data_IF_048562825029
#
_entry.id   IF_048562825029
#
_cell.length_a   1.000
_cell.length_b   1.000
_cell.length_c   1.000
_cell.angle_alpha   90.00
_cell.angle_beta   90.00
_cell.angle_gamma   90.00
#
_symmetry.space_group_name_H-M   'P 1'
#
loop_
_entity.id
_entity.type
_entity.pdbx_description
1 polymer ?
#
# COMPACT_ATOMS: atom_id res chain seq x y z
N UNK A 1 27.17 -29.70 46.62
CA UNK A 1 25.64 -30.24 45.77
C UNK A 1 24.72 -29.98 46.67
N UNK A 2 23.76 -29.27 46.14
CA UNK A 2 23.52 -28.41 44.95
C UNK A 2 22.31 -27.46 45.51
N UNK A 3 21.92 -25.96 44.69
CA UNK A 3 20.74 -25.49 45.45
C UNK A 3 19.76 -25.37 44.67
N UNK A 4 19.15 -26.35 45.39
CA UNK A 4 17.64 -27.19 44.76
C UNK A 4 16.67 -26.19 45.79
N UNK A 5 16.71 -24.84 46.40
CA UNK A 5 15.54 -24.73 47.21
C UNK A 5 15.67 -23.84 47.94
N UNK A 6 16.10 -22.40 46.93
CA UNK A 6 15.33 -20.60 47.13
C UNK A 6 14.55 -20.05 46.97
N UNK A 7 13.88 -21.16 44.90
CA UNK A 7 13.17 -20.29 44.37
C UNK A 7 11.47 -20.43 44.89
N UNK A 8 11.44 -21.52 45.71
CA UNK A 8 9.91 -22.16 45.84
C UNK A 8 9.35 -21.44 46.81
N UNK A 9 10.31 -20.16 47.95
CA UNK A 9 9.62 -19.90 48.83
C UNK A 9 9.52 -18.13 48.92
N UNK A 10 10.32 -17.75 47.40
CA UNK A 10 10.19 -16.51 46.38
C UNK A 10 8.33 -15.81 46.38
N UNK A 11 8.14 -15.13 47.85
CA UNK A 11 6.47 -14.49 47.36
C UNK A 11 6.33 -14.15 45.99
N UNK A 12 7.51 -13.45 45.25
CA UNK A 12 7.42 -12.96 44.07
C UNK A 12 7.08 -14.01 42.84
N UNK A 13 8.06 -15.75 43.20
CA UNK A 13 7.95 -16.59 42.35
C UNK A 13 6.16 -16.93 42.51
N UNK A 14 5.80 -17.13 43.88
CA UNK A 14 4.60 -17.74 44.00
C UNK A 14 3.39 -16.96 43.52
N UNK A 15 3.40 -15.45 43.45
CA UNK A 15 2.68 -14.83 42.74
C UNK A 15 2.59 -14.67 41.38
N UNK A 16 4.05 -14.60 40.82
CA UNK A 16 4.13 -15.19 39.16
C UNK A 16 3.11 -16.28 39.11
N UNK A 17 3.39 -17.38 39.32
CA UNK A 17 2.86 -18.86 39.22
C UNK A 17 1.43 -18.48 39.06
N UNK A 18 0.96 -18.12 40.34
CA UNK A 18 -0.51 -18.13 40.32
C UNK A 18 -1.22 -17.40 39.60
N UNK A 19 -0.56 -15.99 39.21
CA UNK A 19 -1.25 -15.32 37.76
C UNK A 19 -0.98 -15.67 36.41
N UNK A 20 -0.14 -16.72 35.98
CA UNK A 20 -0.03 -17.41 35.02
C UNK A 20 -0.69 -18.82 35.11
N UNK A 21 -1.29 -19.34 36.35
CA UNK A 21 -2.20 -20.20 36.31
C UNK A 21 -3.92 -19.67 36.25
N UNK A 22 -3.38 -18.53 37.11
CA UNK A 22 -4.90 -17.83 36.87
C UNK A 22 -5.37 -17.27 34.96
N UNK A 23 -4.30 -16.62 34.57
CA UNK A 23 -4.29 -16.43 33.19
C UNK A 23 -4.30 -17.84 32.19
N UNK A 24 -3.97 -18.93 32.58
CA UNK A 24 -4.13 -20.15 31.91
C UNK A 24 -5.62 -20.77 32.13
N UNK A 25 -6.25 -20.52 32.93
CA UNK A 25 -7.49 -21.14 33.19
C UNK A 25 -8.72 -19.67 32.56
N UNK A 26 -8.14 -18.56 32.80
CA UNK A 26 -9.34 -17.66 31.69
C UNK A 26 -8.64 -17.49 30.32
N UNK A 27 -7.37 -18.17 29.97
CA UNK A 27 -7.39 -18.08 28.49
C UNK A 27 -7.87 -19.37 27.41
N UNK A 28 -8.06 -20.27 28.03
CA UNK A 28 -8.96 -21.61 27.19
C UNK A 28 -9.73 -21.31 26.79
N UNK A 29 -10.65 -19.99 27.00
CA UNK A 29 -11.65 -19.67 26.19
C UNK A 29 -11.19 -18.24 25.50
N UNK A 30 -10.94 -18.55 23.96
CA UNK A 30 -9.72 -17.80 23.46
C UNK A 30 -10.90 -16.52 23.15
N UNK A 31 -10.17 -15.69 23.40
CA UNK A 31 -10.11 -14.07 22.72
C UNK A 31 -9.28 -13.72 22.99
N UNK A 32 -7.76 -13.66 22.14
CA UNK A 32 -6.36 -12.71 22.33
C UNK A 32 -7.05 -11.14 22.48
N UNK A 33 -6.36 -10.95 23.95
CA UNK A 33 -6.60 -9.18 24.52
C UNK A 33 -6.02 -8.94 23.29
N UNK A 34 -6.92 -7.88 22.72
CA UNK A 34 -5.98 -6.86 21.42
C UNK A 34 -5.10 -6.07 22.38
N UNK A 35 -3.52 -5.90 21.86
CA UNK A 35 -2.99 -5.26 22.36
C UNK A 35 -2.50 -3.99 22.71
N UNK A 36 -3.30 -3.37 23.78
CA UNK A 36 -3.43 -1.79 23.70
C UNK A 36 -2.43 -0.96 24.15
N UNK A 37 -1.49 -1.42 22.60
CA UNK A 37 -0.32 -0.76 22.47
C UNK A 37 -0.51 1.28 22.18
N UNK A 38 0.73 1.77 21.74
CA UNK A 38 0.63 3.21 21.95
C UNK A 38 -0.50 3.84 20.54
N UNK A 39 -1.21 4.95 20.61
CA UNK A 39 -2.31 5.29 19.69
C UNK A 39 -1.45 5.76 19.00
N UNK A 40 -1.59 4.71 17.69
CA UNK A 40 -1.22 5.28 16.05
C UNK A 40 -2.46 6.63 15.94
N UNK A 41 -1.29 7.85 15.22
CA UNK A 41 -1.50 8.96 14.50
C UNK A 41 -2.99 8.47 13.29
N UNK A 42 -2.65 7.54 12.90
CA UNK A 42 -3.63 7.23 11.94
C UNK A 42 -4.74 6.85 11.87
N UNK A 43 -5.46 7.88 12.87
CA UNK A 43 -6.72 7.96 12.19
C UNK A 43 -7.47 7.76 11.19
N UNK A 44 -8.97 7.48 11.19
CA UNK A 44 -9.45 7.16 10.05
C UNK A 44 -9.55 8.18 9.06
N UNK A 45 -9.67 9.64 9.59
CA UNK A 45 -9.76 10.93 9.06
C UNK A 45 -8.76 11.20 8.47
N UNK A 46 -7.47 11.41 9.16
CA UNK A 46 -6.03 11.24 8.99
C UNK A 46 -5.92 10.40 7.08
N UNK A 47 -6.33 8.97 7.44
CA UNK A 47 -6.38 8.07 6.35
C UNK A 47 -7.16 8.57 4.95
N UNK A 48 -8.10 9.34 5.60
CA UNK A 48 -9.25 10.00 4.28
C UNK A 48 -8.41 11.17 3.42
N UNK A 49 -8.13 11.98 4.48
CA UNK A 49 -7.35 13.03 3.80
C UNK A 49 -6.29 13.03 2.95
N UNK A 50 -5.53 11.86 3.31
CA UNK A 50 -4.31 11.50 2.55
C UNK A 50 -4.74 10.90 0.88
N UNK A 51 -6.25 10.47 1.29
CA UNK A 51 -6.56 9.79 -0.03
C UNK A 51 -7.25 11.24 -0.81
N UNK A 52 -7.93 11.58 -0.24
CA UNK A 52 -8.63 12.69 -1.05
C UNK A 52 -7.62 13.21 -1.77
N UNK A 53 -6.33 13.42 -1.25
CA UNK A 53 -4.89 14.17 -1.68
C UNK A 53 -4.71 13.40 -3.04
N UNK A 54 -4.25 12.42 -2.85
CA UNK A 54 -3.92 11.79 -3.79
C UNK A 54 -4.37 11.49 -5.19
N UNK A 55 -6.12 11.32 -4.92
CA UNK A 55 -7.23 11.36 -6.10
C UNK A 55 -7.26 13.06 -7.02
N UNK A 56 -7.24 13.83 -6.13
CA UNK A 56 -7.09 14.90 -6.64
C UNK A 56 -5.74 15.27 -7.54
N UNK A 57 -5.02 15.07 -7.30
CA UNK A 57 -3.75 15.00 -8.38
C UNK A 57 -2.93 13.50 -8.22
N UNK A 58 -3.27 12.36 -8.93
CA UNK A 58 -2.32 11.63 -9.08
C UNK A 58 -0.99 11.30 -8.86
N UNK A 59 -0.62 12.76 -8.97
CA UNK A 59 1.47 12.85 -9.39
C UNK A 59 1.92 13.16 -7.72
N UNK A 60 0.43 13.25 -6.85
CA UNK A 60 1.03 13.98 -5.42
C UNK A 60 2.35 12.90 -4.78
N UNK A 61 3.43 13.91 -4.98
CA UNK A 61 4.45 13.07 -4.19
C UNK A 61 4.19 13.30 -2.93
N UNK A 62 4.67 12.07 -1.93
CA UNK A 62 4.18 12.11 -0.34
C UNK A 62 4.69 13.42 0.59
N UNK A 63 6.09 14.12 -0.56
CA UNK A 63 6.48 15.30 0.57
C UNK A 63 5.09 16.12 0.47
N UNK A 64 4.20 16.19 -0.98
CA UNK A 64 3.24 17.51 -0.82
C UNK A 64 1.97 16.95 0.40
N UNK A 65 1.87 16.09 0.64
CA UNK A 65 0.67 15.13 1.69
C UNK A 65 1.66 15.54 2.94
N UNK A 66 2.54 15.52 3.05
CA UNK A 66 3.17 16.21 4.57
C UNK A 66 2.82 17.45 4.89
N UNK A 67 3.12 18.46 3.53
CA UNK A 67 3.14 19.54 3.84
C UNK A 67 1.66 19.72 4.71
N UNK A 68 0.78 19.29 3.56
CA UNK A 68 -1.00 19.51 3.87
C UNK A 68 -1.64 19.06 4.91
N UNK A 69 -0.73 17.89 5.72
CA UNK A 69 -2.04 16.53 6.57
C UNK A 69 -0.95 17.34 7.87
N UNK A 70 -0.28 18.14 8.21
CA UNK A 70 0.59 18.04 9.92
C UNK A 70 1.54 16.64 10.18
N UNK A 71 1.35 15.48 9.22
CA UNK A 71 2.00 14.14 9.54
C UNK A 71 3.78 14.43 8.76
N UNK A 72 4.20 13.23 9.59
CA UNK A 72 5.70 12.96 9.63
C UNK A 72 5.53 12.23 7.59
N UNK A 73 6.28 12.08 6.72
CA UNK A 73 6.77 11.24 5.93
C UNK A 73 6.68 10.11 6.10
N UNK A 74 6.58 9.35 6.65
CA UNK A 74 6.89 8.13 7.43
C UNK A 74 5.23 7.62 7.47
N UNK A 75 5.16 8.51 7.95
CA UNK A 75 3.15 7.93 8.34
C UNK A 75 2.51 8.23 7.42
N UNK A 76 2.64 9.19 6.58
CA UNK A 76 2.23 9.40 4.83
C UNK A 76 2.71 8.32 3.87
N UNK A 77 3.95 8.17 4.09
CA UNK A 77 4.02 6.90 3.08
C UNK A 77 4.07 5.38 3.89
N UNK A 78 3.43 5.02 5.19
CA UNK A 78 2.93 4.20 5.92
C UNK A 78 1.34 3.61 5.69
N UNK A 79 0.67 5.09 5.69
CA UNK A 79 -0.96 4.95 5.28
C UNK A 79 -0.70 5.01 3.79
N UNK A 80 0.17 5.33 2.87
CA UNK A 80 -0.04 5.11 1.70
C UNK A 80 -0.06 3.18 1.16
N UNK A 81 0.85 2.69 1.53
CA UNK A 81 1.27 1.56 1.13
C UNK A 81 0.50 0.50 1.85
N UNK A 82 0.26 0.81 3.49
CA UNK A 82 -0.30 -0.76 4.24
C UNK A 82 -1.65 -0.41 4.20
N UNK A 83 -2.38 0.93 4.41
CA UNK A 83 -3.95 1.07 4.21
C UNK A 83 -4.54 1.61 2.86
N UNK A 84 -3.80 2.32 1.99
CA UNK A 84 -4.31 2.76 0.80
C UNK A 84 -3.77 1.44 0.19
N UNK A 85 -3.29 0.55 -0.06
CA UNK A 85 -2.57 -0.27 -1.00
C UNK A 85 -1.49 0.36 -2.21
N UNK A 86 -1.64 1.70 -2.10
CA UNK A 86 -0.56 2.32 -3.43
C UNK A 86 0.40 2.34 -3.70
N UNK A 87 1.05 1.49 -4.34
CA UNK A 87 2.36 1.12 -4.75
C UNK A 87 2.68 2.34 -5.64
N UNK A 88 4.22 3.02 -5.71
CA UNK A 88 4.63 3.77 -6.69
C UNK A 88 4.50 2.81 -8.08
N UNK A 89 3.46 3.10 -9.16
CA UNK A 89 3.76 3.17 -9.93
C UNK A 89 4.90 3.17 -10.74
N UNK A 90 5.28 2.10 -11.17
CA UNK A 90 6.72 3.12 -11.96
C UNK A 90 6.25 3.93 -13.06
N UNK A 91 6.61 5.46 -13.75
CA UNK A 91 6.57 6.17 -14.86
C UNK A 91 6.45 5.73 -15.91
N UNK A 92 5.18 5.56 -16.66
CA UNK A 92 5.25 5.21 -17.78
C UNK A 92 5.46 6.09 -18.79
N UNK A 93 6.82 7.14 -19.67
CA UNK A 93 6.90 7.47 -20.44
C UNK A 93 5.82 7.49 -21.88
N UNK A 94 4.93 7.98 -22.32
CA UNK A 94 3.92 8.18 -23.06
C UNK A 94 3.99 9.31 -24.04
N UNK A 95 3.52 9.06 -25.67
CA UNK A 95 3.87 9.79 -26.30
C UNK A 95 2.38 10.64 -25.88
N UNK A 96 2.44 12.05 -26.13
CA UNK A 96 1.48 13.53 -25.62
C UNK A 96 0.72 13.15 -26.59
N UNK A 97 -1.01 12.70 -26.50
CA UNK A 97 -1.63 12.98 -27.67
C UNK A 97 -2.81 14.38 -28.05
N UNK A 98 -2.14 15.37 -28.84
CA UNK A 98 -2.68 16.34 -29.15
C UNK A 98 -4.22 16.23 -29.19
N UNK A 99 -4.86 17.02 -29.33
CA UNK A 99 -6.26 17.14 -29.26
C UNK A 99 -6.74 16.89 -30.51
N UNK A 100 -6.14 17.48 -32.07
CA UNK A 100 -5.91 17.19 -33.51
C UNK A 100 -5.77 15.56 -33.50
N UNK A 101 -4.69 15.27 -32.98
CA UNK A 101 -4.30 13.38 -33.27
C UNK A 101 -5.21 12.69 -32.45
N UNK A 102 -6.75 12.93 -31.73
CA UNK A 102 -7.71 12.42 -31.20
C UNK A 102 -8.56 11.37 -32.06
N UNK A 103 -9.35 12.61 -33.50
CA UNK A 103 -10.50 11.76 -34.59
C UNK A 103 -9.63 11.00 -35.16
N UNK A 104 -8.38 11.29 -35.70
CA UNK A 104 -7.36 10.34 -36.38
C UNK A 104 -7.19 8.79 -35.93
N UNK A 105 -6.77 8.93 -34.33
CA UNK A 105 -6.07 7.93 -33.80
C UNK A 105 -7.24 6.86 -33.06
N UNK A 106 -8.35 7.79 -32.57
CA UNK A 106 -9.66 7.41 -31.04
C UNK A 106 -10.22 5.76 -31.92
N UNK A 107 -11.00 6.01 -32.81
CA UNK A 107 -11.62 4.81 -33.22
C UNK A 107 -12.08 4.13 -34.81
N UNK A 108 -12.01 5.49 -35.35
CA UNK A 108 -12.57 5.09 -36.98
C UNK A 108 -11.76 4.07 -37.73
N UNK A 109 -10.37 4.99 -37.94
CA UNK A 109 -9.37 4.10 -38.81
C UNK A 109 -8.36 2.58 -38.31
N UNK A 110 -8.47 2.72 -37.34
CA UNK A 110 -8.30 1.34 -36.65
C UNK A 110 -8.58 0.28 -36.44
N UNK A 111 -10.25 0.37 -36.42
CA UNK A 111 -11.30 -0.11 -36.21
C UNK A 111 -11.38 -1.10 -37.55
N UNK A 112 -11.89 0.36 -38.70
CA UNK A 112 -11.83 -0.24 -39.79
C UNK A 112 -11.27 -0.69 -40.79
N UNK A 113 -9.41 -0.65 -40.54
CA UNK A 113 -8.67 -1.15 -41.01
C UNK A 113 -8.19 -2.66 -40.63
N UNK A 114 -8.53 -3.20 -39.31
CA UNK A 114 -8.10 -3.98 -38.96
C UNK A 114 -9.36 -5.44 -39.01
N UNK A 115 -10.18 -4.95 -39.18
CA UNK A 115 -11.27 -5.65 -39.16
C UNK A 115 -11.70 -6.36 -40.93
N UNK A 116 -10.41 -5.58 -41.59
CA UNK A 116 -10.06 -6.07 -43.40
C UNK A 116 -9.02 -7.41 -43.26
N UNK A 117 -9.51 -8.24 -43.55
CA UNK A 117 -8.44 -9.37 -43.17
C UNK A 117 -7.25 -9.16 -44.06
N UNK A 118 -7.53 -8.83 -45.50
CA UNK A 118 -6.89 -8.62 -46.97
C UNK A 118 -6.43 -7.70 -46.64
N UNK A 119 -6.26 -6.77 -46.59
CA UNK A 119 -5.12 -5.52 -45.81
C UNK A 119 -3.82 -6.14 -45.61
N UNK A 120 -3.84 -7.23 -44.31
CA UNK A 120 -3.31 -7.79 -43.48
C UNK A 120 -2.06 -8.55 -44.21
N UNK A 121 -2.63 -9.12 -45.26
CA UNK A 121 -2.07 -10.26 -46.11
C UNK A 121 -1.13 -9.32 -46.93
N UNK A 122 -1.00 -8.06 -46.91
CA UNK A 122 -0.54 -7.44 -48.11
C UNK A 122 -0.05 -6.09 -47.92
N UNK A 123 0.31 -5.79 -46.17
CA UNK A 123 0.52 -4.65 -46.07
C UNK A 123 1.79 -4.61 -45.12
N UNK A 124 3.20 -4.45 -45.50
CA UNK A 124 4.60 -4.40 -45.27
C UNK A 124 4.89 -3.27 -44.50
N UNK A 125 5.16 -3.46 -42.73
CA UNK A 125 5.43 -1.82 -42.12
C UNK A 125 7.27 -1.93 -42.04
N UNK A 126 7.36 -0.90 -41.93
CA UNK A 126 9.10 -0.39 -41.69
C UNK A 126 8.86 0.63 -40.97
N UNK A 127 10.16 0.50 -40.01
CA UNK A 127 10.14 1.95 -39.37
C UNK A 127 11.77 1.58 -38.79
N UNK A 128 12.24 3.25 -38.91
CA UNK A 128 13.53 3.75 -38.32
C UNK A 128 13.90 3.71 -37.12
N UNK A 129 14.66 3.03 -35.99
CA UNK A 129 15.49 3.16 -35.51
C UNK A 129 16.96 3.80 -35.83
N UNK A 130 17.18 4.80 -34.19
CA UNK A 130 18.22 5.03 -34.09
C UNK A 130 19.21 3.52 -33.17
N UNK A 131 20.24 3.52 -33.83
CA UNK A 131 21.31 2.60 -32.77
C UNK A 131 22.19 3.28 -32.26
N UNK A 132 22.62 2.85 -31.26
CA UNK A 132 24.01 4.17 -30.63
C UNK A 132 25.12 2.86 -29.92
#
# INVERSE_FOLDING_TARGET
MGAKLMLSDSTIFQISLKSSEMNFRELFFTDQKEDCGRPKIRTNEAIENVRNLIEEASRTFIRVSVQQTEMSYETCQKIRKKKLHLYVYQPTLVHELLAVDSPQRVEEWFLNTINNDETLNYTFYSDKAWFH
#
